data_IF_251228422146
#
_entry.id   IF_251228422146
#
_cell.length_a   1.000
_cell.length_b   1.000
_cell.length_c   1.000
_cell.angle_alpha   90.00
_cell.angle_beta   90.00
_cell.angle_gamma   90.00
#
_symmetry.space_group_name_H-M   'P 1'
#
loop_
_entity.id
_entity.type
_entity.pdbx_description
1 polymer ?
#
# COMPACT_ATOMS: atom_id res chain seq x y z
N UNK A 1 6.67 -12.01 0.20
CA UNK A 1 7.28 -9.80 0.39
C UNK A 1 8.97 -10.20 -0.08
N UNK A 2 9.62 -11.23 0.31
CA UNK A 2 11.05 -10.79 -0.41
C UNK A 2 11.62 -11.20 -1.75
N UNK A 3 10.53 -12.17 -2.13
CA UNK A 3 10.63 -12.74 -3.73
C UNK A 3 10.03 -11.35 -4.71
N UNK A 4 9.11 -10.93 -4.38
CA UNK A 4 8.95 -9.66 -5.56
C UNK A 4 9.36 -8.54 -4.73
N UNK A 5 9.61 -8.39 -3.89
CA UNK A 5 11.09 -7.20 -3.62
C UNK A 5 12.30 -7.18 -3.81
N UNK A 6 13.35 -8.75 -4.57
CA UNK A 6 14.31 -8.66 -4.95
C UNK A 6 13.62 -8.68 -6.55
N UNK A 7 12.42 -8.94 -7.15
CA UNK A 7 12.12 -8.74 -8.60
C UNK A 7 12.40 -7.57 -9.11
N UNK A 8 11.11 -6.24 -8.23
CA UNK A 8 11.52 -4.84 -8.06
C UNK A 8 13.12 -4.51 -8.24
N UNK A 9 13.94 -5.11 -7.26
CA UNK A 9 14.70 -4.09 -6.43
C UNK A 9 15.70 -4.62 -7.93
N UNK A 10 15.83 -5.57 -8.78
CA UNK A 10 16.57 -6.17 -10.06
C UNK A 10 16.08 -4.67 -11.03
N UNK A 11 15.24 -4.72 -10.98
CA UNK A 11 14.77 -3.34 -12.19
C UNK A 11 15.19 -2.16 -11.86
N UNK A 12 14.91 -1.77 -10.59
CA UNK A 12 15.35 -0.73 -9.61
C UNK A 12 16.08 -0.64 -8.87
N UNK A 13 17.17 -0.44 -9.00
CA UNK A 13 18.51 -1.06 -7.77
C UNK A 13 18.22 0.35 -6.99
N UNK A 14 17.87 1.82 -7.35
CA UNK A 14 17.91 2.61 -5.97
C UNK A 14 16.96 2.50 -5.32
N UNK A 15 16.03 1.69 -5.32
CA UNK A 15 14.82 1.75 -4.54
C UNK A 15 15.46 0.62 -3.04
N UNK A 16 16.68 0.13 -2.77
CA UNK A 16 17.35 -0.68 -2.06
C UNK A 16 18.12 0.53 -1.36
N UNK A 17 18.90 1.75 -2.05
CA UNK A 17 19.84 2.30 -1.27
C UNK A 17 19.06 3.18 -0.05
N UNK A 18 17.83 3.17 0.50
CA UNK A 18 17.31 3.55 1.92
C UNK A 18 18.19 2.93 2.80
N UNK A 19 18.50 4.03 3.94
CA UNK A 19 18.71 3.03 5.07
C UNK A 19 18.00 2.37 5.79
N UNK A 20 18.60 1.04 6.50
CA UNK A 20 17.47 0.38 6.80
C UNK A 20 16.52 -0.84 5.56
N UNK A 21 17.11 -0.45 4.27
CA UNK A 21 15.41 -1.22 3.48
C UNK A 21 16.38 -2.80 3.60
N UNK A 22 14.62 -3.69 4.02
CA UNK A 22 14.58 -4.70 3.94
C UNK A 22 13.53 -5.23 3.07
N UNK A 23 12.62 -4.16 2.69
CA UNK A 23 11.87 -4.72 1.17
C UNK A 23 11.24 -4.25 1.14
N UNK A 24 10.24 -3.67 0.33
CA UNK A 24 9.33 -2.61 -0.80
C UNK A 24 8.15 -2.29 0.19
N UNK A 25 7.67 -2.66 1.78
CA UNK A 25 7.02 -2.44 2.11
C UNK A 25 7.30 -2.01 3.33
N UNK A 26 8.06 -1.09 3.60
CA UNK A 26 8.25 -0.43 4.83
C UNK A 26 8.98 -1.34 5.88
N UNK A 27 9.30 -2.32 5.01
CA UNK A 27 9.95 -4.06 6.28
C UNK A 27 8.82 -4.42 6.99
N UNK A 28 7.34 -4.19 7.11
CA UNK A 28 6.43 -5.17 6.74
C UNK A 28 6.39 -6.47 6.97
N UNK A 29 5.94 -7.06 8.17
CA UNK A 29 5.78 -9.04 8.17
C UNK A 29 4.46 -9.08 7.19
N UNK A 30 3.46 -8.52 7.14
CA UNK A 30 2.02 -8.24 6.45
C UNK A 30 1.99 -7.27 5.71
N UNK A 31 1.26 -8.08 4.05
CA UNK A 31 0.91 -6.98 3.26
C UNK A 31 -0.45 -7.55 2.76
N UNK A 32 -1.22 -6.39 2.29
CA UNK A 32 -2.86 -6.37 2.09
C UNK A 32 -2.71 -5.71 0.34
N UNK A 33 -2.71 -6.59 -0.24
CA UNK A 33 -3.05 -5.63 -1.32
C UNK A 33 -4.41 -5.37 -2.11
N UNK A 34 -4.67 -3.91 -2.32
CA UNK A 34 -5.49 -3.66 -2.86
C UNK A 34 -5.87 -3.46 -4.00
N UNK A 35 -6.80 -4.18 -4.99
CA UNK A 35 -7.36 -3.73 -6.46
C UNK A 35 -8.32 -3.70 -6.92
N UNK A 36 -8.53 -2.18 -7.71
CA UNK A 36 -9.72 -1.88 -8.03
C UNK A 36 -10.41 -2.41 -9.71
N UNK A 37 -11.76 -2.41 -9.67
CA UNK A 37 -12.63 -2.28 -10.85
C UNK A 37 -12.58 -1.77 -12.12
N UNK A 38 -11.49 -1.85 -12.88
CA UNK A 38 -10.93 -0.37 -13.97
C UNK A 38 -12.85 -0.23 -15.01
N UNK A 39 -13.36 -1.00 -14.72
CA UNK A 39 -14.78 -0.48 -14.95
C UNK A 39 -15.72 0.17 -14.45
N UNK A 40 -15.51 0.63 -13.14
CA UNK A 40 -16.16 1.27 -12.24
C UNK A 40 -15.48 2.11 -11.82
N UNK A 41 -15.86 3.95 -11.91
CA UNK A 41 -15.72 4.56 -11.93
C UNK A 41 -15.60 5.05 -10.35
N UNK A 42 -16.20 5.02 -9.78
CA UNK A 42 -16.48 4.87 -8.47
C UNK A 42 -15.15 3.95 -7.15
N UNK A 43 -14.46 3.03 -8.08
CA UNK A 43 -14.04 1.82 -7.46
C UNK A 43 -12.48 2.37 -6.98
N UNK A 44 -12.38 3.38 -6.74
CA UNK A 44 -11.07 3.82 -5.90
C UNK A 44 -11.73 4.65 -4.78
N UNK A 45 -12.90 5.05 -4.97
CA UNK A 45 -12.96 5.47 -3.94
C UNK A 45 -13.76 4.37 -2.52
N UNK A 46 -14.33 3.30 -3.26
CA UNK A 46 -14.44 2.04 -2.28
C UNK A 46 -13.14 1.55 -1.96
N UNK A 47 -12.37 0.96 -3.01
CA UNK A 47 -10.57 0.69 -1.94
C UNK A 47 -10.61 1.84 -1.07
N UNK A 48 -10.43 2.99 -1.00
CA UNK A 48 -10.13 3.73 0.15
C UNK A 48 -11.03 3.59 1.27
N UNK A 49 -12.26 3.53 1.10
CA UNK A 49 -13.46 3.36 2.06
C UNK A 49 -12.73 1.80 3.05
N UNK A 50 -12.79 1.11 2.10
CA UNK A 50 -11.66 -0.89 1.90
C UNK A 50 -10.77 -0.71 3.00
N UNK A 51 -10.06 0.53 2.55
CA UNK A 51 -8.65 0.61 3.31
C UNK A 51 -8.48 0.94 4.79
N UNK A 52 -9.51 1.75 4.78
CA UNK A 52 -9.57 2.29 5.98
C UNK A 52 -10.11 1.63 7.22
N UNK A 53 -11.57 1.29 6.47
CA UNK A 53 -11.93 -0.29 7.57
C UNK A 53 -11.08 -1.44 8.18
N UNK A 54 -9.87 -1.69 7.39
CA UNK A 54 -8.63 -2.29 7.64
C UNK A 54 -7.87 -1.57 8.13
N UNK A 55 -7.40 -0.64 8.63
CA UNK A 55 -6.42 0.65 8.88
C UNK A 55 -7.18 0.18 10.39
N UNK A 56 -8.31 0.82 10.88
CA UNK A 56 -9.04 0.99 12.02
C UNK A 56 -9.22 -0.66 12.45
N UNK A 57 -9.62 -1.47 11.92
CA UNK A 57 -9.62 -2.61 12.08
C UNK A 57 -8.40 -3.32 12.65
N UNK A 58 -6.98 -2.97 12.43
CA UNK A 58 -5.54 -3.09 12.60
C UNK A 58 -5.42 -2.22 13.73
N UNK A 59 -5.64 -0.87 14.15
CA UNK A 59 -5.38 -0.03 14.97
C UNK A 59 -6.55 -1.17 16.34
N UNK A 60 -7.31 -1.03 16.29
CA UNK A 60 -8.64 -1.65 17.37
C UNK A 60 -7.22 -3.10 17.85
N UNK A 61 -6.66 -3.85 17.37
CA UNK A 61 -5.68 -5.06 17.73
C UNK A 61 -4.33 -4.67 17.88
N UNK A 62 -4.04 -3.39 18.28
CA UNK A 62 -2.43 -2.61 18.53
C UNK A 62 -1.85 -3.02 16.95
N UNK A 63 -2.22 -3.10 16.14
CA UNK A 63 -1.25 -3.49 14.83
C UNK A 63 -1.36 -2.46 14.23
N UNK A 64 -0.39 -1.67 14.30
CA UNK A 64 0.52 -0.77 13.16
C UNK A 64 0.18 -0.78 11.88
N UNK A 65 -0.48 0.39 10.75
CA UNK A 65 -0.90 0.08 8.97
C UNK A 65 0.21 1.45 8.55
N UNK A 66 0.70 1.10 7.55
CA UNK A 66 1.21 2.35 6.36
C UNK A 66 0.37 1.52 5.28
N UNK A 67 -0.48 2.65 4.51
CA UNK A 67 -0.90 2.97 3.08
C UNK A 67 0.88 3.19 2.06
N UNK A 68 0.70 2.51 1.01
CA UNK A 68 1.89 1.96 0.03
C UNK A 68 1.34 2.09 -1.05
N UNK A 69 1.45 3.84 -1.86
CA UNK A 69 0.93 3.75 -3.09
C UNK A 69 2.63 3.55 -4.20
N UNK A 70 3.60 3.93 -3.54
CA UNK A 70 4.73 3.35 -4.41
C UNK A 70 5.19 2.09 -4.09
N UNK A 71 5.03 0.98 -3.41
CA UNK A 71 5.38 0.18 -3.48
C UNK A 71 4.51 -0.60 -4.48
N UNK A 72 3.00 -0.20 -4.59
CA UNK A 72 1.95 -0.80 -5.95
C UNK A 72 2.56 -0.44 -7.14
N UNK A 73 2.93 1.18 -6.95
CA UNK A 73 3.63 1.64 -8.45
C UNK A 73 4.86 0.64 -8.89
N UNK A 74 5.92 0.28 -7.99
CA UNK A 74 6.96 -0.06 -7.99
C UNK A 74 7.19 -1.40 -8.70
N UNK A 75 5.89 -2.40 -8.59
CA UNK A 75 5.46 -3.34 -9.02
C UNK A 75 4.51 -3.33 -10.08
N UNK A 76 4.16 -2.56 -10.48
CA UNK A 76 3.59 -2.39 -11.75
C UNK A 76 4.63 -1.51 -12.71
N UNK A 77 5.43 -1.33 -12.57
CA UNK A 77 6.32 -0.45 -13.46
C UNK A 77 7.40 -1.60 -13.50
N UNK A 78 7.80 -2.77 -12.79
CA UNK A 78 8.54 -3.66 -12.75
C UNK A 78 8.26 -4.92 -13.70
N UNK A 79 8.88 -5.16 -14.88
CA UNK A 79 8.35 -6.59 -15.64
C UNK A 79 9.22 -7.32 -14.51
N UNK A 80 9.84 -8.08 -14.36
CA UNK A 80 10.39 -8.88 -13.05
C UNK A 80 9.53 -9.36 -12.39
N UNK A 81 8.54 -8.43 -11.64
CA UNK A 81 7.64 -8.47 -10.84
C UNK A 81 6.07 -8.98 -11.16
N UNK A 82 6.51 -8.86 -12.58
CA UNK A 82 5.21 -9.64 -13.45
C UNK A 82 4.55 -11.09 -12.89
N UNK A 83 5.36 -12.12 -12.93
CA UNK A 83 4.90 -13.20 -11.97
C UNK A 83 4.30 -12.95 -11.07
N UNK A 84 4.32 -12.47 -9.98
CA UNK A 84 3.78 -11.91 -9.09
C UNK A 84 2.29 -11.35 -8.95
N UNK A 85 2.22 -10.28 -9.54
CA UNK A 85 1.00 -9.91 -10.17
C UNK A 85 0.51 -10.68 -10.13
N UNK A 86 0.33 -12.25 -11.31
CA UNK A 86 -0.28 -12.76 -11.86
C UNK A 86 -0.84 -13.76 -11.25
N UNK A 87 0.03 -14.02 -9.82
CA UNK A 87 0.26 -15.09 -9.07
C UNK A 87 -1.33 -14.74 -7.58
N UNK A 88 -1.16 -13.11 -7.76
CA UNK A 88 -2.12 -12.19 -7.19
C UNK A 88 -3.69 -12.31 -7.33
N UNK A 89 -3.72 -13.46 -8.87
CA UNK A 89 -5.28 -13.63 -8.98
C UNK A 89 -6.13 -13.11 -9.50
N UNK A 90 -5.91 -11.44 -9.24
CA UNK A 90 -6.73 -10.14 -9.24
C UNK A 90 -7.98 -10.95 -11.09
N UNK A 91 -9.68 -10.69 -10.86
CA UNK A 91 -9.73 -10.49 -11.65
C UNK A 91 -9.30 -10.34 -13.09
N UNK A 92 -10.19 -10.38 -14.00
CA UNK A 92 -10.09 -9.65 -15.96
C UNK A 92 -9.73 -7.92 -15.42
N UNK A 93 -10.87 -7.48 -15.15
CA UNK A 93 -11.01 -5.72 -14.94
C UNK A 93 -10.27 -5.43 -13.68
N UNK A 94 -9.46 -6.16 -12.77
CA UNK A 94 -8.87 -5.53 -11.70
C UNK A 94 -7.10 -5.50 -11.87
N UNK A 95 -6.81 -4.22 -11.32
CA UNK A 95 -5.59 -3.58 -11.64
C UNK A 95 -5.07 -2.92 -9.86
N UNK A 96 -4.16 -3.81 -9.50
CA UNK A 96 -3.35 -3.23 -8.32
C UNK A 96 -3.41 -1.44 -8.38
N UNK A 97 -3.91 -1.09 -6.88
CA UNK A 97 -4.46 -0.03 -6.70
C UNK A 97 -3.26 0.90 -5.64
N UNK A 98 -2.96 -0.06 -4.60
CA UNK A 98 -1.93 0.43 -3.41
C UNK A 98 -1.85 -1.10 -2.32
N UNK A 99 -0.95 -0.97 -1.39
CA UNK A 99 -0.51 -1.82 -0.61
C UNK A 99 -1.01 -1.03 0.68
N UNK A 100 -1.06 -2.19 1.60
CA UNK A 100 -1.30 -1.70 3.22
C UNK A 100 -0.40 -2.51 4.03
N UNK A 101 0.52 -2.07 4.46
CA UNK A 101 2.02 -2.41 5.27
C UNK A 101 1.32 -2.75 6.75
N UNK A 102 1.29 -3.68 7.28
CA UNK A 102 0.93 -4.10 8.77
C UNK A 102 1.85 -4.35 9.87
N UNK A 103 2.11 -4.42 10.79
CA UNK A 103 2.94 -5.03 11.10
C UNK A 103 2.63 -4.22 12.90
N UNK A 104 3.41 -4.79 14.23
CA UNK A 104 3.51 -4.35 15.33
C UNK A 104 4.43 -3.18 15.23
N UNK A 105 4.01 -1.89 15.70
CA UNK A 105 4.82 -0.16 15.39
C UNK A 105 5.88 -0.26 16.71
N UNK A 106 7.03 -0.01 15.98
CA UNK A 106 8.32 0.35 16.27
C UNK A 106 8.50 1.55 16.21
N UNK A 107 7.71 2.75 16.06
CA UNK A 107 7.49 4.18 16.15
C UNK A 107 6.58 4.69 16.70
N UNK A 108 6.33 5.76 16.92
CA UNK A 108 5.30 6.46 17.80
C UNK A 108 5.06 8.10 17.12
N UNK A 109 5.07 8.91 15.60
CA UNK A 109 5.52 9.74 15.01
C UNK A 109 4.39 10.65 15.73
N UNK A 110 4.63 11.78 15.84
CA UNK A 110 3.48 13.10 16.57
C UNK A 110 2.60 13.05 15.16
N UNK A 111 1.66 12.95 15.27
CA UNK A 111 0.59 13.70 14.80
C UNK A 111 0.71 14.31 14.11
N UNK A 112 0.70 14.83 12.58
CA UNK A 112 0.21 16.29 12.16
C UNK A 112 -1.01 17.06 12.56
N UNK A 113 -0.74 18.47 12.11
CA UNK A 113 -1.55 18.94 12.65
C UNK A 113 -2.66 19.12 11.57
N UNK A 114 -4.24 19.16 12.08
CA UNK A 114 -5.45 18.79 11.12
C UNK A 114 -5.30 20.33 10.71
N UNK A 115 -5.87 20.25 9.56
CA UNK A 115 -5.60 21.79 9.07
C UNK A 115 -7.81 22.01 9.16
N UNK A 116 -7.83 22.44 10.04
CA UNK A 116 -9.19 23.58 9.81
C UNK A 116 -9.56 24.35 8.95
N UNK A 117 -8.96 25.03 8.54
CA UNK A 117 -9.24 25.81 7.41
C UNK A 117 -10.00 25.14 6.12
N UNK A 118 -9.67 23.60 5.95
CA UNK A 118 -10.40 22.74 4.97
C UNK A 118 -11.73 22.51 5.02
N UNK A 119 -12.00 22.98 6.39
CA UNK A 119 -13.46 22.54 6.53
C UNK A 119 -14.47 24.12 6.38
N UNK A 120 -15.71 23.93 5.56
CA UNK A 120 -16.57 25.14 5.46
C UNK A 120 -17.99 24.25 5.99
N UNK A 121 -18.68 24.95 6.67
CA UNK A 121 -20.12 25.05 7.37
C UNK A 121 -20.51 25.64 6.26
N UNK A 122 -21.56 25.30 5.37
CA UNK A 122 -22.74 25.47 5.05
C UNK A 122 -24.25 26.09 5.74
N UNK A 123 -24.42 27.52 5.95
CA UNK A 123 -25.88 28.15 6.20
C UNK A 123 -26.72 27.76 5.62
#
# INVERSE_FOLDING_TARGET
IDSITQAVVKDNPKIAERKGFKNIFVNAPCVVCIAYDTTYDMAQIDCGLLGENIILAAWSRGIGSCCLGSSARWILDSPSAKPYLDRMAFSKNYKLLYCIALGYPDESPEAKPRRQDMIKFMD
#
